data_IF_673915206071
#
_entry.id   IF_673915206071
#
_cell.length_a   1.000
_cell.length_b   1.000
_cell.length_c   1.000
_cell.angle_alpha   90.00
_cell.angle_beta   90.00
_cell.angle_gamma   90.00
#
_symmetry.space_group_name_H-M   'P 1'
#
loop_
_entity.id
_entity.type
_entity.pdbx_description
1 polymer ?
#
# COMPACT_ATOMS: atom_id res chain seq x y z
N UNK A 1 -3.20 4.36 -31.95
CA UNK A 1 -2.98 4.08 -30.53
C UNK A 1 -2.96 5.09 -29.36
N UNK A 2 -3.72 5.58 -28.24
CA UNK A 2 -3.22 6.20 -27.47
C UNK A 2 -2.35 5.21 -25.96
N UNK A 3 -0.69 5.70 -26.05
CA UNK A 3 -0.17 5.52 -25.09
C UNK A 3 -0.13 6.60 -23.53
N UNK A 4 -0.27 5.64 -22.32
CA UNK A 4 -0.35 6.70 -21.32
C UNK A 4 1.25 7.58 -21.40
N UNK A 5 0.85 8.66 -20.60
CA UNK A 5 2.27 9.59 -20.10
C UNK A 5 1.67 10.53 -19.04
N UNK A 6 2.86 10.32 -17.82
CA UNK A 6 2.66 11.74 -17.03
C UNK A 6 2.92 12.90 -17.21
N UNK A 7 1.79 13.78 -17.41
CA UNK A 7 1.20 15.29 -17.70
C UNK A 7 1.69 15.94 -16.96
N UNK A 8 2.13 15.37 -15.57
CA UNK A 8 3.07 16.74 -14.81
C UNK A 8 4.15 15.40 -14.11
N UNK A 9 5.75 15.26 -14.39
CA UNK A 9 6.53 15.00 -13.67
C UNK A 9 6.96 15.55 -12.58
N UNK A 10 6.83 16.58 -12.20
CA UNK A 10 6.87 17.77 -10.81
C UNK A 10 6.00 17.48 -9.88
N UNK A 11 5.27 17.19 -10.36
CA UNK A 11 3.96 16.47 -8.98
C UNK A 11 3.68 15.13 -8.66
N UNK A 12 4.57 14.01 -9.14
CA UNK A 12 4.71 13.01 -8.91
C UNK A 12 5.51 12.80 -7.70
N UNK A 13 4.90 11.79 -6.80
CA UNK A 13 5.26 11.34 -5.61
C UNK A 13 5.89 9.85 -5.44
N UNK A 14 6.18 9.51 -6.79
CA UNK A 14 7.23 8.04 -6.83
C UNK A 14 6.61 7.03 -6.54
N UNK A 15 4.98 7.13 -5.95
CA UNK A 15 4.31 5.85 -5.09
C UNK A 15 4.62 4.87 -5.77
N UNK A 16 4.27 4.73 -7.15
CA UNK A 16 4.88 3.51 -8.35
C UNK A 16 3.39 2.91 -7.86
N UNK A 17 2.42 3.29 -7.75
CA UNK A 17 1.15 2.92 -7.46
C UNK A 17 0.95 2.55 -9.46
N UNK A 18 0.91 3.26 -9.99
CA UNK A 18 1.30 3.63 -11.95
C UNK A 18 1.87 1.96 -12.32
N UNK A 19 2.63 1.92 -11.89
CA UNK A 19 3.95 0.90 -12.51
C UNK A 19 3.44 -0.50 -12.07
N UNK A 20 3.09 -0.69 -10.55
CA UNK A 20 2.23 -1.97 -9.95
C UNK A 20 1.03 -1.80 -10.85
N UNK A 21 0.03 -0.89 -10.86
CA UNK A 21 -1.45 -1.20 -11.61
C UNK A 21 -1.43 -2.02 -13.11
N UNK A 22 0.28 -1.51 -13.75
CA UNK A 22 0.01 -1.70 -14.81
C UNK A 22 0.07 -3.24 -15.28
N UNK A 23 -1.13 -3.74 -16.00
CA UNK A 23 -1.13 -5.32 -16.36
C UNK A 23 0.08 -5.28 -17.79
N UNK A 24 0.25 -4.19 -18.38
CA UNK A 24 1.52 -4.78 -19.31
C UNK A 24 2.98 -4.48 -18.82
N UNK A 25 3.34 -3.91 -17.50
CA UNK A 25 4.54 -3.80 -17.16
C UNK A 25 5.15 -2.66 -17.72
N UNK A 26 4.02 -1.79 -18.66
CA UNK A 26 5.13 -0.69 -19.63
C UNK A 26 5.59 0.69 -19.03
N UNK A 27 5.38 0.59 -17.67
CA UNK A 27 5.95 2.11 -17.15
C UNK A 27 7.08 1.54 -16.02
N UNK A 28 7.87 2.67 -15.90
CA UNK A 28 9.08 2.71 -14.81
C UNK A 28 9.25 3.74 -14.00
N UNK A 29 10.22 3.57 -13.08
CA UNK A 29 10.05 5.10 -12.74
C UNK A 29 11.68 5.51 -12.50
N UNK A 30 11.69 6.49 -12.93
CA UNK A 30 13.38 7.54 -12.46
C UNK A 30 13.07 8.22 -11.80
N UNK A 31 14.35 8.47 -10.98
CA UNK A 31 14.32 9.48 -9.66
C UNK A 31 14.16 10.40 -9.85
N UNK A 32 13.97 11.77 -9.27
CA UNK A 32 13.67 12.97 -9.46
C UNK A 32 15.19 13.44 -9.73
N UNK A 33 14.95 14.39 -10.96
CA UNK A 33 16.35 14.77 -12.08
C UNK A 33 17.47 15.75 -10.86
N UNK A 34 16.76 16.25 -9.90
CA UNK A 34 17.32 17.19 -9.02
C UNK A 34 18.55 16.38 -8.02
N UNK A 35 17.96 15.58 -7.36
CA UNK A 35 19.38 14.66 -6.57
C UNK A 35 19.60 13.08 -6.70
N UNK A 36 18.78 12.52 -7.77
CA UNK A 36 19.06 11.52 -8.28
C UNK A 36 19.99 11.31 -9.87
N UNK A 37 21.36 10.69 -9.08
CA UNK A 37 21.86 10.39 -10.01
C UNK A 37 21.43 8.95 -11.35
N UNK A 38 21.51 9.24 -12.60
CA UNK A 38 20.76 7.95 -13.81
C UNK A 38 21.95 6.48 -12.89
N UNK A 39 20.47 5.53 -13.30
CA UNK A 39 21.27 4.25 -13.46
C UNK A 39 20.47 3.46 -12.68
N UNK A 40 20.02 3.98 -11.52
CA UNK A 40 19.35 2.82 -10.38
C UNK A 40 18.25 2.83 -10.94
N UNK A 41 17.37 1.57 -10.60
CA UNK A 41 15.96 1.31 -10.68
C UNK A 41 15.31 0.34 -9.38
N UNK A 42 14.49 0.65 -9.09
CA UNK A 42 13.44 0.08 -8.27
C UNK A 42 12.30 -0.72 -8.69
N UNK A 43 11.77 -1.94 -9.34
CA UNK A 43 11.00 -2.46 -10.05
C UNK A 43 9.90 -3.65 -9.19
N UNK A 44 9.04 -3.08 -9.14
CA UNK A 44 8.22 -4.03 -8.27
C UNK A 44 7.78 -4.89 -9.22
N UNK A 45 6.99 -6.02 -8.58
CA UNK A 45 6.20 -7.36 -8.98
C UNK A 45 4.92 -7.44 -8.32
N UNK A 46 4.05 -6.68 -8.45
CA UNK A 46 2.98 -7.30 -6.82
C UNK A 46 2.30 -8.76 -7.41
N UNK A 47 2.27 -9.28 -6.84
CA UNK A 47 0.99 -10.47 -6.37
C UNK A 47 -0.39 -10.23 -6.07
N UNK A 48 -1.20 -10.85 -5.68
CA UNK A 48 -2.49 -11.14 -4.52
C UNK A 48 -1.58 -11.37 -3.33
N UNK A 49 -0.80 -12.18 -2.64
CA UNK A 49 -0.45 -12.27 -1.82
C UNK A 49 1.10 -11.46 -0.88
N UNK A 50 1.69 -11.32 -2.18
CA UNK A 50 2.91 -10.94 -1.91
C UNK A 50 3.63 -9.37 -3.14
N UNK A 51 4.50 -9.38 -2.85
CA UNK A 51 4.89 -8.36 -3.33
C UNK A 51 6.77 -8.71 -3.79
N UNK A 52 7.16 -8.49 -5.18
CA UNK A 52 8.53 -8.92 -5.08
C UNK A 52 9.30 -7.00 -5.70
N UNK A 53 10.20 -7.63 -5.07
CA UNK A 53 11.36 -6.21 -5.56
C UNK A 53 12.64 -6.41 -6.46
N UNK A 54 13.10 -5.81 -7.63
CA UNK A 54 14.48 -5.62 -7.45
C UNK A 54 14.66 -4.24 -7.54
N UNK A 55 16.34 -4.10 -6.81
CA UNK A 55 16.73 -3.02 -6.92
C UNK A 55 17.95 -3.44 -7.60
N UNK A 56 18.03 -2.25 -8.46
CA UNK A 56 19.05 -1.86 -9.45
C UNK A 56 19.93 -0.85 -9.13
N UNK A 57 21.34 -1.25 -8.69
CA UNK A 57 22.14 0.13 -8.11
C UNK A 57 22.70 0.37 -9.87
N UNK A 58 23.40 1.60 -9.79
CA UNK A 58 24.29 2.33 -10.95
C UNK A 58 25.25 1.33 -11.11
N UNK A 59 25.87 0.78 -10.29
CA UNK A 59 27.41 0.07 -10.13
C UNK A 59 26.83 -1.21 -10.46
N UNK A 60 25.70 -1.61 -11.25
CA UNK A 60 25.09 -2.90 -11.64
C UNK A 60 24.87 -3.62 -10.47
N UNK A 61 25.03 -3.56 -9.37
CA UNK A 61 24.97 -4.39 -8.31
C UNK A 61 22.77 -4.71 -8.37
N UNK A 62 22.72 -5.91 -8.05
CA UNK A 62 21.24 -6.46 -8.30
C UNK A 62 20.76 -7.13 -6.74
N UNK A 63 19.90 -6.09 -5.89
CA UNK A 63 19.38 -6.69 -4.81
C UNK A 63 17.74 -7.29 -5.20
N UNK A 64 17.30 -8.42 -4.53
CA UNK A 64 16.18 -8.99 -4.75
C UNK A 64 15.22 -9.67 -3.50
N UNK A 65 14.22 -8.98 -3.23
CA UNK A 65 13.48 -8.91 -1.98
C UNK A 65 12.00 -9.85 -2.36
N UNK A 66 11.29 -10.26 -1.50
CA UNK A 66 9.75 -10.81 -1.36
C UNK A 66 9.52 -10.55 -0.19
N UNK A 67 8.07 -9.82 -0.17
CA UNK A 67 7.63 -9.27 0.86
C UNK A 67 6.11 -10.35 0.89
N UNK A 68 5.54 -10.50 2.07
CA UNK A 68 3.98 -11.10 2.49
C UNK A 68 3.45 -9.28 2.30
N UNK A 69 1.98 -9.60 1.70
CA UNK A 69 1.40 -8.02 1.51
C UNK A 69 -0.17 -8.24 2.37
N UNK A 70 -0.20 -9.57 2.29
CA UNK A 70 -2.09 -10.18 2.54
C UNK A 70 -2.05 -11.23 2.96
N UNK A 71 -2.69 -11.51 3.87
CA UNK A 71 -2.87 -12.78 4.74
C UNK A 71 -4.36 -13.23 4.38
N UNK A 72 -5.44 -12.70 3.69
CA UNK A 72 -6.58 -12.92 3.32
C UNK A 72 -7.16 -12.67 2.03
N UNK A 73 -7.98 -13.77 1.36
CA UNK A 73 -7.99 -13.27 -0.24
C UNK A 73 -8.11 -11.76 -0.29
N UNK A 74 -8.26 -11.04 -1.70
CA UNK A 74 -8.96 -9.68 -1.95
C UNK A 74 -10.39 -10.35 -2.27
N UNK A 75 -11.17 -8.88 -2.41
CA UNK A 75 -12.51 -8.67 -1.58
C UNK A 75 -13.32 -9.42 -0.50
N UNK A 76 -12.36 -10.22 0.25
CA UNK A 76 -12.96 -11.24 1.67
C UNK A 76 -12.97 -10.47 2.40
N UNK A 77 -12.97 -9.03 3.12
CA UNK A 77 -13.10 -8.29 4.13
C UNK A 77 -14.43 -8.23 4.54
N UNK A 78 -15.15 -9.05 5.77
CA UNK A 78 -15.81 -8.59 6.44
C UNK A 78 -15.70 -6.82 7.31
N UNK A 79 -16.68 -6.24 6.98
CA UNK A 79 -16.73 -4.82 7.58
C UNK A 79 -17.16 -4.74 8.91
N UNK A 80 -17.69 -5.55 9.19
CA UNK A 80 -18.07 -5.64 10.85
C UNK A 80 -17.15 -6.48 12.15
N UNK A 81 -16.45 -6.93 11.11
CA UNK A 81 -15.22 -8.23 11.92
C UNK A 81 -15.77 -9.37 12.52
N UNK A 82 -17.40 -9.19 12.15
CA UNK A 82 -18.08 -10.35 12.98
C UNK A 82 -18.15 -9.97 14.14
N UNK A 83 -18.44 -8.58 14.84
CA UNK A 83 -19.16 -8.36 15.79
C UNK A 83 -20.29 -7.76 15.69
N UNK A 84 -21.43 -8.35 17.49
CA UNK A 84 -22.62 -7.60 17.33
C UNK A 84 -22.16 -6.55 17.38
N UNK A 85 -23.65 -5.50 17.22
CA UNK A 85 -23.72 -4.39 17.13
C UNK A 85 -24.13 -4.07 18.69
N UNK A 86 -23.67 -3.41 19.57
CA UNK A 86 -24.49 -3.16 21.09
C UNK A 86 -24.56 -2.17 21.53
N UNK A 87 -23.56 -1.12 20.95
CA UNK A 87 -23.50 0.14 21.21
C UNK A 87 -24.86 1.30 20.97
N UNK A 88 -25.01 2.27 21.55
CA UNK A 88 -25.67 3.21 21.33
C UNK A 88 -25.41 4.48 20.65
N UNK A 89 -26.14 5.05 20.11
CA UNK A 89 -25.12 6.80 19.55
C UNK A 89 -24.88 8.17 20.49
N UNK A 90 -25.54 8.06 21.47
CA UNK A 90 -25.42 8.25 22.52
C UNK A 90 -24.31 8.13 23.11
N UNK A 91 -23.63 6.44 23.05
CA UNK A 91 -22.76 6.03 23.52
C UNK A 91 -21.01 6.33 23.35
N UNK A 92 -19.75 6.62 24.34
CA UNK A 92 -19.19 6.47 24.06
C UNK A 92 -18.02 5.75 22.75
N UNK A 93 -18.43 3.94 23.55
CA UNK A 93 -18.31 3.25 22.29
C UNK A 93 -18.52 3.17 20.97
N UNK A 94 -16.99 2.68 19.87
CA UNK A 94 -17.07 2.65 18.82
C UNK A 94 -18.04 1.38 18.25
N UNK A 95 -18.87 1.31 17.05
CA UNK A 95 -19.34 0.31 16.40
C UNK A 95 -19.22 -0.95 16.98
N UNK A 96 -17.89 -1.27 17.07
CA UNK A 96 -17.68 -3.08 18.05
C UNK A 96 -17.21 -2.46 19.22
N UNK A 97 -17.49 -1.87 19.56
CA UNK A 97 -17.07 -1.66 20.99
C UNK A 97 -17.81 -2.11 21.56
N UNK A 98 -17.34 -2.51 23.15
CA UNK A 98 -15.93 -3.07 23.48
C UNK A 98 -15.66 -3.90 23.18
N UNK A 99 -16.52 -5.09 22.28
CA UNK A 99 -16.08 -6.75 22.02
C UNK A 99 -15.00 -6.53 21.20
N UNK A 100 -14.68 -5.77 20.77
CA UNK A 100 -13.30 -5.91 19.58
C UNK A 100 -11.98 -5.50 20.24
N UNK A 101 -12.14 -4.70 21.25
CA UNK A 101 -11.19 -4.43 21.84
C UNK A 101 -10.58 -5.38 23.01
N UNK A 102 -11.32 -6.22 23.21
CA UNK A 102 -11.36 -7.77 24.33
C UNK A 102 -10.66 -6.75 25.86
N UNK A 103 -11.50 -4.95 25.82
CA UNK A 103 -11.43 -4.72 26.92
C UNK A 103 -12.00 -3.50 27.31
N UNK A 104 -12.58 -3.04 28.39
CA UNK A 104 -13.54 -2.37 28.39
C UNK A 104 -13.37 -0.39 27.75
N UNK A 105 -14.07 0.06 27.14
CA UNK A 105 -13.33 1.07 26.85
C UNK A 105 -12.99 2.04 27.37
N UNK A 106 -11.78 2.76 27.20
CA UNK A 106 -11.17 3.70 28.44
C UNK A 106 -11.58 4.62 28.74
N UNK A 107 -12.03 5.20 30.08
CA UNK A 107 -12.64 6.77 30.10
C UNK A 107 -11.29 7.14 31.01
N UNK A 108 -10.51 8.79 30.75
CA UNK A 108 -10.26 9.54 31.59
C UNK A 108 -11.15 10.06 32.63
N UNK A 109 -10.48 9.36 34.27
CA UNK A 109 -11.00 9.94 35.25
C UNK A 109 -10.72 11.48 35.34
N UNK A 110 -12.02 12.42 34.82
CA UNK A 110 -11.66 14.09 35.49
C UNK A 110 -11.98 14.00 36.47
#
# INVERSE_FOLDING_TARGET
KMKAVNLDPSQCWECLCCVKACPQQAMDLRGYADFVPLGASCVPLRSSDSIMWTVKFRNGMTKRFKFPIRTTEEGSAVPDGGYEVTTDIDSIELYTEPASMHMPVWTYKK
#
